data_IF_202515512369
#
_entry.id   IF_202515512369
#
_cell.length_a   1.000
_cell.length_b   1.000
_cell.length_c   1.000
_cell.angle_alpha   90.00
_cell.angle_beta   90.00
_cell.angle_gamma   90.00
#
_symmetry.space_group_name_H-M   'P 1'
#
loop_
_entity.id
_entity.type
_entity.pdbx_description
1 polymer ?
#
# COMPACT_ATOMS: atom_id res chain seq x y z
N UNK A 1 3.11 7.44 -5.42
CA UNK A 1 3.92 6.60 -5.64
C UNK A 1 3.34 5.52 -5.69
N UNK A 2 3.50 4.78 -6.25
CA UNK A 2 2.70 3.23 -7.16
C UNK A 2 3.68 2.32 -6.42
N UNK A 3 3.01 1.67 -5.13
CA UNK A 3 3.56 0.34 -4.72
C UNK A 3 2.39 -0.98 -5.07
N UNK A 4 2.05 -0.43 -6.66
CA UNK A 4 1.31 -1.47 -7.19
C UNK A 4 2.56 -2.55 -7.92
N UNK A 5 3.34 -1.75 -8.72
CA UNK A 5 4.33 -1.67 -10.25
C UNK A 5 5.07 -3.23 -9.99
N UNK A 6 5.63 -3.38 -8.78
CA UNK A 6 6.55 -4.28 -8.70
C UNK A 6 6.04 -5.69 -8.24
N UNK A 7 4.85 -6.27 -7.93
CA UNK A 7 4.61 -7.25 -7.20
C UNK A 7 3.76 -7.38 -8.28
N UNK A 8 2.89 -6.80 -9.49
CA UNK A 8 2.47 -7.74 -10.54
C UNK A 8 2.27 -8.95 -10.96
N UNK A 9 3.02 -9.42 -11.29
CA UNK A 9 3.59 -10.95 -11.52
C UNK A 9 2.90 -11.90 -10.93
N UNK A 10 3.54 -11.78 -9.71
CA UNK A 10 2.75 -13.12 -8.65
C UNK A 10 2.09 -12.94 -8.25
N UNK A 11 0.85 -11.49 -8.15
CA UNK A 11 -0.16 -11.56 -7.24
C UNK A 11 -1.25 -11.51 -8.36
N UNK A 12 -0.76 -11.64 -9.60
CA UNK A 12 -1.57 -11.52 -10.75
C UNK A 12 -2.03 -13.32 -10.90
N UNK A 13 -0.69 -13.97 -10.97
CA UNK A 13 -0.61 -15.36 -11.03
C UNK A 13 -1.54 -16.01 -9.75
N UNK A 14 -1.46 -15.64 -8.78
CA UNK A 14 -1.94 -16.09 -7.64
C UNK A 14 -3.46 -16.03 -7.73
N UNK A 15 -4.05 -14.47 -7.87
CA UNK A 15 -5.61 -14.25 -8.23
C UNK A 15 -6.26 -15.25 -9.53
N UNK A 16 -5.28 -14.71 -10.47
CA UNK A 16 -5.54 -15.79 -11.25
C UNK A 16 -6.33 -17.56 -11.10
N UNK A 17 -5.40 -17.76 -10.04
CA UNK A 17 -5.83 -19.36 -9.68
C UNK A 17 -6.57 -19.27 -8.88
N UNK A 18 -7.63 -17.81 -8.22
CA UNK A 18 -8.70 -18.29 -7.45
C UNK A 18 -9.98 -17.61 -8.09
N UNK A 19 -9.74 -17.48 -9.49
CA UNK A 19 -11.10 -17.01 -10.33
C UNK A 19 -11.74 -15.98 -9.86
N UNK A 20 -10.74 -14.74 -9.74
CA UNK A 20 -11.21 -13.46 -9.55
C UNK A 20 -11.11 -12.55 -10.85
N UNK A 21 -12.01 -11.48 -11.01
CA UNK A 21 -12.09 -10.83 -12.37
C UNK A 21 -11.37 -9.31 -12.39
N UNK A 22 -11.32 -9.16 -13.70
CA UNK A 22 -10.04 -7.88 -13.82
C UNK A 22 -10.60 -6.66 -13.32
N UNK A 23 -11.95 -6.45 -13.00
CA UNK A 23 -12.54 -5.28 -12.31
C UNK A 23 -12.24 -5.65 -10.93
N UNK A 24 -12.62 -6.20 -10.16
CA UNK A 24 -11.83 -6.60 -8.81
C UNK A 24 -10.85 -6.56 -8.37
N UNK A 25 -9.77 -6.59 -9.27
CA UNK A 25 -8.43 -6.32 -9.23
C UNK A 25 -8.10 -5.33 -8.92
N UNK A 26 -9.09 -4.36 -10.34
CA UNK A 26 -8.79 -2.90 -9.97
C UNK A 26 -9.03 -2.11 -9.13
N UNK A 27 -10.35 -2.73 -8.19
CA UNK A 27 -10.36 -1.90 -6.64
C UNK A 27 -9.74 -2.29 -5.53
N UNK A 28 -8.84 -3.71 -5.62
CA UNK A 28 -8.30 -3.86 -5.10
C UNK A 28 -6.78 -3.08 -4.91
N UNK A 29 -5.97 -2.75 -5.82
CA UNK A 29 -4.65 -1.89 -5.88
C UNK A 29 -5.03 -0.32 -5.86
N UNK A 30 -6.08 -0.10 -5.14
CA UNK A 30 -6.31 1.72 -4.85
C UNK A 30 -5.39 1.69 -3.14
N UNK A 31 -5.28 0.68 -2.53
CA UNK A 31 -5.29 0.07 -1.45
C UNK A 31 -3.55 -0.32 -0.98
N UNK A 32 -2.69 0.32 -0.41
CA UNK A 32 -1.09 -0.36 -0.84
C UNK A 32 -1.63 -1.30 0.15
N UNK A 33 -1.02 -2.79 -0.47
CA UNK A 33 -0.02 -3.75 0.26
C UNK A 33 1.31 -3.78 0.37
N UNK A 34 1.92 -3.18 1.31
CA UNK A 34 3.43 -3.18 1.62
C UNK A 34 4.12 -4.11 2.33
N UNK A 35 5.19 -4.74 2.11
CA UNK A 35 6.06 -5.06 3.30
C UNK A 35 6.85 -3.85 4.30
N UNK A 36 6.89 -3.99 5.50
CA UNK A 36 7.70 -3.23 6.69
C UNK A 36 8.80 -2.93 5.87
N UNK A 37 9.49 -2.64 5.34
CA UNK A 37 10.76 -2.11 5.26
C UNK A 37 10.85 -1.17 4.16
N UNK A 38 11.80 -0.20 5.11
CA UNK A 38 12.15 1.50 4.03
C UNK A 38 11.40 2.12 4.40
N UNK A 39 11.52 3.59 3.35
CA UNK A 39 10.93 4.41 3.50
C UNK A 39 9.60 4.93 2.98
N UNK A 40 8.80 3.12 2.62
CA UNK A 40 7.32 3.27 2.03
C UNK A 40 6.77 2.26 2.77
N UNK A 41 7.48 1.95 4.20
CA UNK A 41 6.16 1.29 5.10
C UNK A 41 5.86 2.50 5.82
N UNK A 42 6.94 3.49 6.13
CA UNK A 42 6.57 4.89 6.83
C UNK A 42 5.57 5.35 6.67
N UNK A 43 4.80 5.41 5.45
CA UNK A 43 4.06 6.41 5.09
C UNK A 43 2.61 5.41 4.89
N UNK A 44 2.47 4.22 4.86
CA UNK A 44 1.55 2.93 5.15
C UNK A 44 1.17 2.98 5.96
N UNK A 45 0.03 3.11 7.36
CA UNK A 45 -0.37 3.20 8.11
C UNK A 45 -1.56 1.35 8.11
N UNK A 46 -1.00 0.81 9.29
CA UNK A 46 -2.04 -1.05 9.16
C UNK A 46 -3.27 -0.39 9.40
N UNK A 47 -4.63 -1.52 8.49
CA UNK A 47 -5.79 -0.88 8.50
C UNK A 47 -5.99 -2.05 10.22
N UNK A 48 -5.45 -2.51 10.45
CA UNK A 48 -5.45 -3.39 11.45
C UNK A 48 -4.77 -2.94 12.59
N UNK A 49 -3.98 -1.49 12.97
CA UNK A 49 -3.25 -1.11 13.95
C UNK A 49 -4.35 0.10 14.05
N UNK A 50 -5.07 0.00 15.44
CA UNK A 50 -5.35 0.64 16.52
C UNK A 50 -5.20 1.92 16.90
N UNK A 51 -3.63 1.84 16.79
CA UNK A 51 -2.93 3.15 17.08
C UNK A 51 -3.20 4.54 16.44
N UNK A 52 -3.27 4.11 14.87
CA UNK A 52 -3.07 4.77 13.84
C UNK A 52 -5.07 4.92 13.24
N UNK A 53 -5.69 4.56 13.63
CA UNK A 53 -7.32 4.59 13.11
C UNK A 53 -7.63 5.64 11.82
N UNK A 54 -7.39 6.49 12.13
CA UNK A 54 -7.89 7.90 11.66
C UNK A 54 -6.95 8.26 10.05
N UNK A 55 -4.98 7.65 10.34
CA UNK A 55 -4.42 7.54 9.67
C UNK A 55 -4.41 6.71 8.72
N UNK A 56 -4.66 5.49 9.33
CA UNK A 56 -5.07 3.60 8.21
C UNK A 56 -5.19 4.36 6.94
N UNK A 57 -4.41 3.63 6.52
CA UNK A 57 -4.55 3.91 4.49
C UNK A 57 -4.20 2.40 4.07
N UNK A 58 -3.58 1.22 4.29
CA UNK A 58 -3.89 0.53 3.45
C UNK A 58 -2.64 -0.87 4.65
N UNK A 59 -2.45 -2.42 3.94
CA UNK A 59 -2.27 -3.41 4.48
C UNK A 59 -0.29 -3.68 4.87
N UNK A 60 0.00 -3.93 5.76
CA UNK A 60 1.60 -3.47 6.15
C UNK A 60 1.87 -5.22 6.72
N UNK A 61 2.65 -6.05 6.24
CA UNK A 61 3.09 -7.10 6.64
C UNK A 61 4.87 -7.36 6.74
N UNK A 62 4.94 -8.15 7.49
CA UNK A 62 6.08 -8.48 8.03
C UNK A 62 6.72 -9.76 7.56
N UNK A 63 7.70 -9.91 7.04
CA UNK A 63 8.38 -11.36 6.67
C UNK A 63 8.97 -10.93 5.59
N UNK A 64 9.66 -12.34 4.87
CA UNK A 64 10.00 -12.38 3.55
C UNK A 64 9.40 -13.46 2.56
N UNK A 65 8.83 -14.09 3.37
CA UNK A 65 8.18 -15.38 2.59
C UNK A 65 7.32 -14.82 2.16
N UNK A 66 6.10 -15.92 1.38
CA UNK A 66 4.80 -16.10 0.74
C UNK A 66 4.10 -16.03 1.91
N UNK A 67 4.01 -16.55 2.68
CA UNK A 67 2.92 -16.83 3.69
C UNK A 67 2.77 -15.22 4.24
N UNK A 68 3.76 -14.50 4.48
CA UNK A 68 3.39 -13.20 4.39
C UNK A 68 2.77 -12.16 3.80
N UNK A 69 2.94 -12.55 2.78
CA UNK A 69 2.65 -11.60 2.04
C UNK A 69 0.72 -12.49 1.59
N UNK A 70 0.64 -13.75 1.36
CA UNK A 70 -0.75 -13.87 1.16
C UNK A 70 -1.61 -14.03 2.62
N UNK A 71 -1.06 -13.78 3.91
CA UNK A 71 -1.54 -13.09 5.01
C UNK A 71 -2.12 -11.56 4.58
N UNK A 72 -1.39 -10.65 4.04
CA UNK A 72 -1.51 -9.19 4.17
C UNK A 72 -2.64 -9.28 3.02
N UNK A 73 -2.59 -10.14 1.82
CA UNK A 73 -3.75 -10.02 1.35
C UNK A 73 -4.69 -10.57 1.28
N UNK A 74 -4.78 -11.94 2.13
CA UNK A 74 -6.42 -12.31 3.23
C UNK A 74 -7.14 -11.31 3.96
N UNK A 75 -6.24 -10.59 4.89
CA UNK A 75 -6.54 -9.89 5.52
C UNK A 75 -7.15 -8.08 4.71
N UNK A 76 -6.72 -7.69 3.32
CA UNK A 76 -7.12 -7.12 2.25
C UNK A 76 -9.06 -7.44 1.88
N UNK A 77 -8.58 -8.98 1.57
CA UNK A 77 -9.93 -9.38 0.70
C UNK A 77 -10.94 -10.14 1.95
N UNK A 78 -10.77 -9.65 2.93
CA UNK A 78 -11.49 -10.18 4.05
C UNK A 78 -12.43 -8.52 4.13
N UNK A 79 -11.26 -7.89 4.30
CA UNK A 79 -11.80 -6.05 4.62
C UNK A 79 -12.79 -5.91 3.36
N UNK A 80 -12.10 -6.01 2.35
CA UNK A 80 -13.03 -5.83 1.14
C UNK A 80 -14.77 -6.37 1.36
N UNK A 81 -14.60 -7.63 1.29
CA UNK A 81 -15.70 -8.34 1.26
C UNK A 81 -16.31 -7.90 2.69
N UNK A 82 -16.11 -7.62 3.60
CA UNK A 82 -17.24 -7.54 5.32
C UNK A 82 -17.02 -6.33 5.19
N UNK A 83 -16.54 -5.17 5.02
CA UNK A 83 -16.61 -3.53 4.95
C UNK A 83 -16.76 -2.84 3.81
N UNK A 84 -17.55 -3.08 3.04
CA UNK A 84 -17.36 -2.36 1.26
C UNK A 84 -17.71 -1.02 1.43
N UNK A 85 -17.99 -0.28 2.46
CA UNK A 85 -18.59 0.95 2.63
C UNK A 85 -17.21 1.55 3.37
N UNK A 86 -16.70 0.71 4.16
CA UNK A 86 -15.57 1.53 5.41
C UNK A 86 -14.38 1.73 3.69
N UNK A 87 -14.24 0.24 2.74
CA UNK A 87 -13.49 0.26 1.76
C UNK A 87 -13.17 1.32 1.20
N UNK A 88 -14.68 1.99 0.21
CA UNK A 88 -14.66 2.94 -0.03
C UNK A 88 -13.92 4.12 0.01
N UNK A 89 -14.37 4.56 1.44
CA UNK A 89 -13.78 5.63 2.22
C UNK A 89 -12.23 5.20 2.36
N UNK A 90 -11.72 4.37 2.77
CA UNK A 90 -10.12 4.29 2.59
C UNK A 90 -9.88 4.24 1.50
N UNK A 91 -10.44 3.92 -0.18
CA UNK A 91 -9.85 4.03 -1.58
C UNK A 91 -9.75 5.80 -1.76
N UNK A 92 -10.83 6.43 -1.15
CA UNK A 92 -11.20 7.98 -1.67
C UNK A 92 -10.36 8.30 -0.58
N UNK A 93 -9.70 7.93 0.70
CA UNK A 93 -8.54 8.57 1.35
C UNK A 93 -7.48 8.65 0.75
N UNK A 94 -6.89 7.33 0.22
CA UNK A 94 -5.88 6.96 -0.53
C UNK A 94 -5.29 7.34 -1.22
N UNK A 95 -6.29 7.91 -2.40
CA UNK A 95 -6.57 8.54 -3.76
C UNK A 95 -6.58 10.30 -3.39
N UNK A 96 -6.74 10.51 -2.42
CA UNK A 96 -6.49 12.41 -2.21
C UNK A 96 -5.17 11.94 -1.19
N UNK A 97 -3.92 11.48 -1.23
CA UNK A 97 -3.09 11.63 -0.68
C UNK A 97 -1.96 11.63 -1.63
N UNK A 98 -1.15 13.22 -1.29
CA UNK A 98 -0.38 13.77 -2.59
C UNK A 98 0.55 12.69 -2.42
N UNK A 99 1.03 11.49 -2.97
CA UNK A 99 2.23 11.29 -3.07
C UNK A 99 3.16 11.15 -4.62
N UNK A 100 2.89 13.02 -4.74
CA UNK A 100 3.95 13.30 -5.92
C UNK A 100 5.34 13.17 -5.41
N UNK A 101 6.22 12.97 -6.72
CA UNK A 101 7.74 12.82 -6.42
C UNK A 101 8.04 14.47 -5.91
N UNK A 102 7.12 14.97 -6.40
CA UNK A 102 7.55 16.73 -6.00
C UNK A 102 7.72 16.87 -4.52
N UNK A 103 7.39 16.23 -3.66
CA UNK A 103 7.73 16.79 -2.32
C UNK A 103 8.58 16.23 -1.77
N UNK A 104 9.06 15.06 -2.04
CA UNK A 104 9.66 14.49 -1.74
C UNK A 104 11.78 14.60 -2.94
N UNK A 105 11.40 14.96 -3.57
CA UNK A 105 12.44 15.65 -4.35
C UNK A 105 13.18 17.03 -3.93
N UNK A 106 12.06 17.72 -3.45
CA UNK A 106 12.54 19.08 -2.83
C UNK A 106 13.54 18.75 -1.82
N UNK A 107 12.72 17.95 -0.81
CA UNK A 107 13.31 17.55 0.18
C UNK A 107 15.23 16.67 0.32
N UNK A 108 14.96 15.95 -0.87
CA UNK A 108 16.46 15.06 -1.53
C UNK A 108 17.42 16.53 -2.23
N UNK A 109 16.39 17.42 -2.82
CA UNK A 109 17.26 18.76 -3.15
C UNK A 109 17.69 19.87 -2.26
N UNK A 110 17.51 19.63 -0.97
CA UNK A 110 17.86 20.30 0.57
C UNK A 110 18.91 20.05 0.81
N UNK A 111 18.62 18.38 1.11
CA UNK A 111 19.67 17.43 2.12
C UNK A 111 21.12 17.49 1.11
N UNK A 112 21.14 17.35 -0.20
CA UNK A 112 22.24 17.43 -1.50
C UNK A 112 22.40 18.99 -1.24
N UNK A 113 22.03 20.15 -1.39
CA UNK A 113 22.83 21.39 -0.90
C UNK A 113 23.09 21.53 -0.02
N UNK A 114 21.89 20.99 1.03
CA UNK A 114 22.96 21.12 2.69
C UNK A 114 24.86 20.60 3.28
N UNK A 115 24.82 19.60 1.99
CA UNK A 115 25.93 18.77 1.80
C UNK A 115 26.98 19.33 1.01
N UNK A 116 26.34 20.30 0.38
CA UNK A 116 27.00 20.82 -1.11
C UNK A 116 28.08 22.21 -0.42
N UNK A 117 27.95 22.56 0.66
CA UNK A 117 29.12 23.51 1.22
C UNK A 117 30.56 22.80 1.96
N UNK A 118 31.05 22.07 1.00
CA UNK A 118 32.60 23.10 1.07
C UNK A 118 33.31 22.24 -0.08
#
# INVERSE_FOLDING_TARGET
>A
MVVVQLLLPEIYSFQLKKGNTSKEFLYLFQVPIVRKTGGLADTVFDMDDQSHTEIANGFVFEGIDEGSLNCALGRAFSYYQEKPNEWKAVVQKVMRIDNSWNNTAGKYIDIYNSVRVR
#
